data_IF_567947605243
#
_entry.id   IF_567947605243
#
_cell.length_a   1.000
_cell.length_b   1.000
_cell.length_c   1.000
_cell.angle_alpha   90.00
_cell.angle_beta   90.00
_cell.angle_gamma   90.00
#
_symmetry.space_group_name_H-M   'P 1'
#
loop_
_entity.id
_entity.type
_entity.pdbx_description
1 polymer ?
#
# COMPACT_ATOMS: atom_id res chain seq x y z
N UNK A 1 11.26 20.24 -31.14
CA UNK A 1 11.32 19.04 -30.92
C UNK A 1 10.04 18.57 -30.04
N UNK A 2 8.33 18.43 -30.42
CA UNK A 2 7.80 18.03 -29.42
C UNK A 2 7.56 16.76 -29.26
N UNK A 3 7.68 15.95 -28.20
CA UNK A 3 7.53 14.46 -28.26
C UNK A 3 6.16 14.54 -27.12
N UNK A 4 5.81 14.37 -28.33
CA UNK A 4 4.04 13.48 -27.96
C UNK A 4 4.21 12.22 -27.19
N UNK A 5 4.62 12.31 -25.89
CA UNK A 5 4.55 10.51 -25.17
C UNK A 5 2.65 10.25 -25.04
N UNK A 6 2.52 9.33 -25.64
CA UNK A 6 1.16 8.71 -25.62
C UNK A 6 1.05 8.16 -24.45
N UNK A 7 0.62 8.30 -23.26
CA UNK A 7 0.22 7.66 -21.96
C UNK A 7 -1.08 6.95 -22.89
N UNK A 8 -1.01 5.51 -22.66
CA UNK A 8 -2.28 4.75 -22.70
C UNK A 8 -2.20 4.32 -20.79
N UNK A 9 -3.12 5.06 -21.00
CA UNK A 9 -3.76 4.89 -19.67
C UNK A 9 -4.22 3.61 -19.27
N UNK A 10 -3.87 2.48 -19.18
CA UNK A 10 -4.53 0.99 -19.24
C UNK A 10 -5.12 1.13 -17.19
N UNK A 11 -6.13 2.03 -17.46
CA UNK A 11 -6.64 2.04 -15.62
C UNK A 11 -6.78 0.74 -15.57
N UNK A 12 -6.48 0.27 -14.52
CA UNK A 12 -6.72 -0.68 -13.55
C UNK A 12 -7.27 -0.11 -12.56
N UNK A 13 -8.84 -0.81 -12.16
CA UNK A 13 -9.55 0.09 -11.34
C UNK A 13 -9.17 0.25 -9.81
N UNK A 14 -9.02 1.41 -9.02
CA UNK A 14 -8.56 1.18 -8.01
C UNK A 14 -9.45 1.53 -6.69
N UNK A 15 -9.36 0.68 -6.05
CA UNK A 15 -10.44 0.61 -5.01
C UNK A 15 -9.51 1.37 -3.06
N UNK A 16 -10.19 2.48 -2.66
CA UNK A 16 -9.40 2.92 -1.76
C UNK A 16 -10.43 3.20 -0.51
N UNK A 17 -9.89 2.34 0.52
CA UNK A 17 -10.45 1.84 1.86
C UNK A 17 -10.02 2.90 2.97
N UNK A 18 -10.97 4.04 3.21
CA UNK A 18 -10.52 5.33 4.28
C UNK A 18 -11.12 4.65 5.57
N UNK A 19 -11.02 5.61 6.45
CA UNK A 19 -11.43 4.82 7.98
C UNK A 19 -10.69 5.35 9.02
N UNK A 20 -10.93 5.28 10.00
CA UNK A 20 -9.89 5.58 11.50
C UNK A 20 -9.38 4.48 12.02
N UNK A 21 -8.51 4.45 12.63
CA UNK A 21 -7.74 3.18 13.25
C UNK A 21 -8.55 2.09 13.64
N UNK A 22 -8.51 0.89 13.73
CA UNK A 22 -9.13 -0.18 14.66
C UNK A 22 -10.60 -0.49 13.43
N UNK A 23 -10.84 0.51 12.82
CA UNK A 23 -12.42 0.09 12.03
C UNK A 23 -12.41 -0.79 10.93
N UNK A 24 -11.47 -2.24 10.94
CA UNK A 24 -11.37 -3.56 10.45
C UNK A 24 -11.11 -2.69 8.89
N UNK A 25 -9.95 -2.21 8.61
CA UNK A 25 -10.06 -1.56 6.68
C UNK A 25 -9.30 -2.73 6.24
N UNK A 26 -8.24 -3.63 7.28
CA UNK A 26 -7.17 -4.45 6.74
C UNK A 26 -8.23 -5.64 6.59
N UNK A 27 -9.01 -6.20 6.99
CA UNK A 27 -9.94 -7.32 7.13
C UNK A 27 -10.47 -6.98 5.43
N UNK A 28 -11.50 -5.75 5.55
CA UNK A 28 -11.83 -5.72 4.28
C UNK A 28 -11.22 -5.21 2.76
N UNK A 29 -9.65 -4.81 2.99
CA UNK A 29 -9.07 -5.29 1.92
C UNK A 29 -8.92 -6.52 1.79
N UNK A 30 -8.41 -7.39 2.42
CA UNK A 30 -7.90 -8.66 2.46
C UNK A 30 -9.02 -9.63 1.36
N UNK A 31 -10.32 -9.30 1.60
CA UNK A 31 -11.87 -10.23 1.21
C UNK A 31 -12.36 -9.11 -0.31
N UNK A 32 -11.78 -8.04 0.00
CA UNK A 32 -11.85 -7.42 -1.70
C UNK A 32 -10.70 -7.83 -2.53
N UNK A 33 -9.45 -7.95 -2.25
CA UNK A 33 -8.34 -8.22 -3.25
C UNK A 33 -8.17 -10.07 -3.49
N UNK A 34 -9.03 -10.66 -2.22
CA UNK A 34 -9.38 -12.21 -2.49
C UNK A 34 -10.48 -11.94 -3.73
N UNK A 35 -11.34 -11.53 -3.31
CA UNK A 35 -12.51 -11.25 -4.67
C UNK A 35 -12.30 -10.58 -6.09
N UNK A 36 -11.32 -10.04 -6.31
CA UNK A 36 -11.49 -9.37 -7.33
C UNK A 36 -10.02 -9.87 -8.29
N UNK A 37 -8.85 -10.56 -7.48
CA UNK A 37 -7.46 -11.10 -7.70
C UNK A 37 -7.07 -9.97 -7.78
N UNK A 38 -7.06 -8.94 -6.73
CA UNK A 38 -6.45 -8.06 -6.53
C UNK A 38 -5.04 -8.02 -5.72
N UNK A 39 -4.76 -6.43 -5.11
CA UNK A 39 -3.31 -6.38 -4.74
C UNK A 39 -3.40 -5.50 -3.13
N UNK A 40 -2.59 -5.34 -2.24
CA UNK A 40 -2.90 -4.38 -1.74
C UNK A 40 -1.83 -3.36 -1.37
N UNK A 41 -2.00 -2.09 -1.47
CA UNK A 41 -0.65 -0.84 -1.24
C UNK A 41 -1.28 -0.72 -0.15
N UNK A 42 -0.09 -0.48 0.92
CA UNK A 42 -0.34 0.34 2.43
C UNK A 42 -0.40 1.76 2.33
N UNK A 43 -0.94 2.65 3.06
CA UNK A 43 -1.67 3.98 3.04
C UNK A 43 -1.12 4.73 4.04
N UNK A 44 -0.70 3.99 4.83
CA UNK A 44 -0.47 4.08 6.60
C UNK A 44 0.87 4.43 6.78
N UNK A 45 1.23 5.60 7.16
CA UNK A 45 2.88 6.49 6.97
C UNK A 45 3.54 5.51 7.84
N UNK A 46 3.00 5.05 9.50
CA UNK A 46 3.91 4.31 10.31
C UNK A 46 4.21 2.88 10.53
N UNK A 47 3.22 2.14 9.32
CA UNK A 47 3.18 0.89 8.92
C UNK A 47 4.50 0.58 8.12
N UNK A 48 5.04 1.60 7.38
CA UNK A 48 6.32 1.04 5.92
C UNK A 48 7.16 1.37 7.14
N UNK A 49 7.60 1.35 8.39
CA UNK A 49 8.75 1.22 9.11
C UNK A 49 8.92 -0.22 9.87
N UNK A 50 10.18 -0.44 9.62
CA UNK A 50 10.91 -1.59 9.54
C UNK A 50 10.59 -2.11 11.41
N UNK A 51 10.61 -3.05 11.96
CA UNK A 51 10.53 -3.44 13.36
C UNK A 51 9.33 -3.21 14.15
N UNK A 52 8.88 -2.22 13.75
CA UNK A 52 7.45 -1.54 14.47
C UNK A 52 6.26 -2.50 14.71
N UNK A 53 5.85 -3.57 14.02
CA UNK A 53 4.69 -4.21 13.81
C UNK A 53 3.59 -4.51 14.59
N UNK A 54 3.91 -4.29 16.01
CA UNK A 54 2.80 -4.35 17.33
C UNK A 54 2.39 -2.84 17.28
N UNK A 55 3.03 -2.03 17.16
CA UNK A 55 2.91 -0.85 17.82
C UNK A 55 1.89 -0.17 16.82
N UNK A 56 2.78 -0.15 15.52
CA UNK A 56 1.46 -0.27 14.15
C UNK A 56 0.19 -1.18 13.85
N UNK A 57 -0.05 -1.53 14.52
CA UNK A 57 -1.14 -2.69 13.82
C UNK A 57 -1.11 -3.14 12.97
N UNK A 58 0.17 -3.60 12.44
CA UNK A 58 0.13 -4.39 11.00
C UNK A 58 -0.32 -5.22 10.46
N UNK A 59 -0.66 -6.23 9.80
CA UNK A 59 -1.74 -7.80 9.45
C UNK A 59 -0.11 -8.44 9.93
N UNK A 60 -0.64 -9.44 10.38
CA UNK A 60 0.26 -10.47 10.21
C UNK A 60 0.19 -11.33 9.35
N UNK A 61 0.79 -12.17 8.76
CA UNK A 61 1.37 -13.11 7.57
C UNK A 61 -0.29 -13.96 7.78
N UNK A 62 -1.05 -14.34 8.50
CA UNK A 62 -2.63 -14.86 8.70
C UNK A 62 -3.11 -14.13 8.37
N UNK A 63 -3.12 -12.79 8.39
CA UNK A 63 -4.15 -11.94 8.45
C UNK A 63 -4.20 -11.12 6.70
N UNK A 64 -2.79 -11.42 6.69
CA UNK A 64 -2.89 -11.42 5.22
C UNK A 64 -3.35 -11.99 4.28
N UNK A 65 -3.14 -13.49 4.88
CA UNK A 65 -4.16 -14.39 3.85
C UNK A 65 -3.80 -14.41 2.59
N UNK A 66 -2.43 -15.01 2.09
CA UNK A 66 -1.50 -14.64 1.15
C UNK A 66 -1.89 -13.86 0.04
N UNK A 67 -2.54 -12.65 0.50
CA UNK A 67 -2.51 -11.42 -0.93
C UNK A 67 -1.50 -11.13 -0.70
N UNK A 68 -1.11 -10.34 -2.20
CA UNK A 68 0.52 -9.58 -1.79
C UNK A 68 -0.06 -8.44 -1.34
N UNK A 69 0.91 -7.90 -0.34
CA UNK A 69 0.61 -6.63 0.32
C UNK A 69 2.10 -5.59 0.17
N UNK A 70 1.88 -4.56 -0.40
CA UNK A 70 3.39 -3.81 -0.91
C UNK A 70 3.24 -2.68 0.25
N UNK A 71 4.51 -1.82 0.54
CA UNK A 71 4.73 -0.87 1.07
C UNK A 71 5.03 -1.37 2.32
N UNK A 72 4.77 -2.10 3.31
CA UNK A 72 5.08 -2.72 4.64
C UNK A 72 6.66 -3.38 5.01
N UNK A 73 6.85 -2.16 6.15
CA UNK A 73 8.75 -2.92 6.39
C UNK A 73 9.35 -2.95 5.30
N UNK A 74 9.48 -1.51 4.70
CA UNK A 74 10.78 -1.42 3.50
C UNK A 74 11.33 -0.02 4.51
N UNK A 75 11.04 0.78 4.77
CA UNK A 75 12.04 1.97 5.64
C UNK A 75 12.34 1.81 6.85
N UNK A 76 13.56 1.59 7.01
CA UNK A 76 14.79 1.43 8.40
C UNK A 76 14.15 2.83 9.43
N UNK A 77 13.43 2.82 10.15
CA UNK A 77 13.39 3.77 11.00
C UNK A 77 14.63 4.70 11.27
N UNK A 78 15.72 4.34 11.39
CA UNK A 78 17.13 4.95 11.54
C UNK A 78 17.35 5.77 10.71
N UNK A 79 16.95 5.16 8.96
CA UNK A 79 18.25 5.55 8.29
C UNK A 79 17.33 7.42 7.76
N UNK A 80 16.18 7.58 7.45
CA UNK A 80 15.42 8.56 7.19
C UNK A 80 14.42 8.67 7.40
N UNK A 81 13.57 10.04 7.52
CA UNK A 81 12.39 9.85 7.52
C UNK A 81 11.67 10.08 6.29
N UNK A 82 10.19 9.47 6.27
CA UNK A 82 9.70 9.17 5.00
C UNK A 82 8.62 10.47 4.68
N UNK A 83 8.21 11.09 3.23
CA UNK A 83 7.55 11.68 2.71
C UNK A 83 6.36 11.24 2.03
N UNK A 84 5.38 12.86 1.86
CA UNK A 84 4.12 12.12 0.75
C UNK A 84 4.95 12.02 -0.32
N UNK A 85 5.84 12.91 -0.39
CA UNK A 85 6.44 12.31 -2.28
C UNK A 85 6.86 11.42 -2.45
N UNK A 86 7.97 10.81 -1.72
CA UNK A 86 8.29 9.22 -1.19
C UNK A 86 7.31 8.31 -1.61
N UNK A 87 5.99 8.35 -0.89
CA UNK A 87 5.13 7.27 -1.01
C UNK A 87 4.34 7.80 -2.15
N UNK A 88 4.41 8.67 -2.98
CA UNK A 88 3.63 8.49 -4.45
C UNK A 88 4.81 8.16 -5.10
N UNK A 89 6.04 8.23 -5.11
CA UNK A 89 7.09 7.68 -5.95
C UNK A 89 6.95 6.17 -6.06
N UNK A 90 6.90 5.50 -4.81
CA UNK A 90 6.77 4.10 -4.64
C UNK A 90 5.48 3.31 -4.65
N UNK A 91 4.62 4.12 -4.81
CA UNK A 91 3.34 3.64 -4.66
C UNK A 91 3.15 3.46 -6.58
N UNK A 92 3.45 4.64 -7.18
CA UNK A 92 3.15 4.80 -8.96
C UNK A 92 3.34 4.11 -9.63
N UNK A 93 4.47 2.96 -9.76
CA UNK A 93 4.95 1.98 -10.45
C UNK A 93 4.12 0.63 -10.25
N UNK A 94 3.43 0.71 -8.70
CA UNK A 94 2.48 -0.44 -8.36
C UNK A 94 0.98 -0.63 -9.28
N UNK A 95 0.59 0.73 -9.25
CA UNK A 95 -0.50 1.23 -9.57
C UNK A 95 -0.93 1.26 -10.98
N UNK A 96 0.47 1.67 -11.53
CA UNK A 96 0.48 1.74 -13.58
C UNK A 96 0.53 0.60 -14.37
#
# INVERSE_FOLDING_TARGET
MVTVTNFRYTTSPIIIILGATAVGKTKLSVYLSKRFNGEIINADSMQIYEGLDIITAKPTITEQDNVPHHLFSYVNPLDRSHTVVDYRNDALPIVS
#
